data_IF_133077643278
#
_entry.id   IF_133077643278
#
_cell.length_a   1.000
_cell.length_b   1.000
_cell.length_c   1.000
_cell.angle_alpha   90.00
_cell.angle_beta   90.00
_cell.angle_gamma   90.00
#
_symmetry.space_group_name_H-M   'P 1'
#
loop_
_entity.id
_entity.type
_entity.pdbx_description
1 polymer ?
#
# COMPACT_ATOMS: atom_id res chain seq x y z
N UNK A 1 -30.56 -8.42 27.43
CA UNK A 1 -29.15 -8.77 28.32
C UNK A 1 -28.32 -9.26 27.45
N UNK A 2 -27.12 -8.53 27.30
CA UNK A 2 -25.84 -8.89 26.21
C UNK A 2 -25.28 -9.49 27.29
N UNK A 3 -24.88 -10.68 26.75
CA UNK A 3 -24.09 -11.93 27.49
C UNK A 3 -22.66 -11.13 27.22
N UNK A 4 -22.37 -10.91 28.71
CA UNK A 4 -20.59 -11.31 29.00
C UNK A 4 -19.77 -12.07 28.10
N UNK A 5 -18.62 -11.78 27.31
CA UNK A 5 -17.87 -12.70 27.05
C UNK A 5 -17.37 -13.33 27.72
N UNK A 6 -17.06 -14.63 27.57
CA UNK A 6 -16.46 -15.69 28.97
C UNK A 6 -15.31 -15.64 28.72
N UNK A 7 -14.07 -14.83 29.92
CA UNK A 7 -13.05 -15.13 29.99
C UNK A 7 -12.19 -16.45 30.15
N UNK A 8 -12.27 -17.47 29.21
CA UNK A 8 -11.48 -18.51 29.14
C UNK A 8 -10.05 -18.65 29.54
N UNK A 9 -9.42 -19.05 30.29
CA UNK A 9 -8.19 -19.38 30.41
C UNK A 9 -6.83 -20.03 29.11
N UNK A 10 -7.92 -20.61 27.82
CA UNK A 10 -7.69 -20.58 26.58
C UNK A 10 -6.63 -19.28 26.26
N UNK A 11 -7.41 -17.94 26.64
CA UNK A 11 -6.83 -16.43 26.36
C UNK A 11 -5.37 -16.06 27.09
N UNK A 12 -5.43 -16.71 28.32
CA UNK A 12 -4.40 -16.67 28.83
C UNK A 12 -2.52 -17.16 28.45
N UNK A 13 -2.93 -18.01 27.32
CA UNK A 13 -1.73 -18.82 26.88
C UNK A 13 -2.09 -18.75 25.24
N UNK A 14 -2.65 -17.97 25.14
CA UNK A 14 -2.52 -17.35 23.38
C UNK A 14 -0.86 -17.31 23.47
N UNK A 15 -0.71 -18.28 21.88
CA UNK A 15 0.69 -18.52 21.50
C UNK A 15 0.90 -16.70 21.00
N UNK A 16 1.97 -16.03 22.08
CA UNK A 16 2.26 -15.29 21.98
C UNK A 16 2.97 -15.36 19.82
N UNK A 17 2.23 -14.40 19.43
CA UNK A 17 3.03 -14.98 17.96
C UNK A 17 4.51 -14.38 18.27
N UNK A 18 5.10 -14.74 17.37
CA UNK A 18 7.22 -14.83 17.84
C UNK A 18 6.91 -13.06 17.01
N UNK A 19 8.32 -12.92 18.28
CA UNK A 19 8.49 -11.49 17.98
C UNK A 19 8.41 -10.66 16.84
N UNK A 20 9.51 -11.30 15.75
CA UNK A 20 9.56 -11.06 14.17
C UNK A 20 8.29 -11.08 13.37
N UNK A 21 7.66 -12.18 13.53
CA UNK A 21 6.22 -11.91 13.09
C UNK A 21 5.02 -10.81 13.04
N UNK A 22 5.31 -10.61 14.84
CA UNK A 22 4.57 -10.18 15.29
C UNK A 22 5.01 -8.30 14.54
N UNK A 23 6.25 -7.94 14.24
CA UNK A 23 6.95 -7.13 13.89
C UNK A 23 6.54 -6.52 12.84
N UNK A 24 6.18 -7.93 11.94
CA UNK A 24 5.84 -7.60 9.86
C UNK A 24 4.57 -7.01 10.26
N UNK A 25 3.72 -8.35 11.30
CA UNK A 25 1.78 -8.25 11.34
C UNK A 25 2.00 -6.59 11.94
N UNK A 26 2.56 -5.60 12.29
CA UNK A 26 2.18 -4.36 12.51
C UNK A 26 2.44 -3.81 10.85
N UNK A 27 3.55 -3.88 10.55
CA UNK A 27 3.71 -3.09 9.30
C UNK A 27 2.44 -3.54 8.67
N UNK A 28 1.92 -4.75 8.12
CA UNK A 28 0.87 -5.23 7.18
C UNK A 28 -0.07 -4.59 7.91
N UNK A 29 -0.24 -4.20 8.98
CA UNK A 29 -1.72 -3.82 9.62
C UNK A 29 -1.48 -2.21 9.64
N UNK A 30 -0.48 -1.70 9.78
CA UNK A 30 -0.48 0.42 9.39
C UNK A 30 -0.54 0.24 7.84
N UNK A 31 0.14 -0.76 7.10
CA UNK A 31 -0.28 -0.43 5.69
C UNK A 31 -1.51 -0.79 5.37
N UNK A 32 -2.60 -1.54 5.52
CA UNK A 32 -3.94 -1.28 5.79
C UNK A 32 -4.35 -0.12 5.79
N UNK A 33 -4.25 0.18 6.96
CA UNK A 33 -4.81 1.94 7.51
C UNK A 33 -4.32 2.74 6.56
N UNK A 34 -3.29 3.11 5.78
CA UNK A 34 -2.62 3.71 4.60
C UNK A 34 -3.05 3.34 3.38
N UNK A 35 -3.88 2.21 2.85
CA UNK A 35 -4.31 2.18 1.56
C UNK A 35 -5.76 2.32 1.99
N UNK A 36 -6.57 2.52 2.63
CA UNK A 36 -7.52 2.88 3.31
C UNK A 36 -8.15 4.81 3.63
N UNK A 37 -6.77 5.06 3.40
CA UNK A 37 -6.65 6.70 3.57
C UNK A 37 -6.10 6.85 1.68
N UNK A 38 -5.88 6.72 1.07
CA UNK A 38 -5.42 6.81 -0.30
C UNK A 38 -6.95 6.54 -0.87
N UNK A 39 -7.71 5.29 -0.85
CA UNK A 39 -8.89 5.01 -1.50
C UNK A 39 -9.98 6.12 -0.80
N UNK A 40 -9.49 6.77 0.15
CA UNK A 40 -10.79 7.72 0.74
C UNK A 40 -10.24 9.25 0.04
N UNK A 41 -9.11 9.41 0.27
CA UNK A 41 -8.39 10.84 -0.41
C UNK A 41 -8.76 10.69 -1.87
N UNK A 42 -8.98 9.50 -2.70
CA UNK A 42 -9.25 9.65 -4.22
C UNK A 42 -10.81 9.77 -4.00
N UNK A 43 -11.85 9.00 -3.18
CA UNK A 43 -12.74 9.80 -3.45
C UNK A 43 -13.35 10.78 -2.96
N UNK A 44 -12.70 11.58 -1.76
CA UNK A 44 -12.98 13.18 -1.83
C UNK A 44 -12.38 13.72 -3.16
N UNK A 45 -11.11 13.70 -3.46
CA UNK A 45 -10.81 14.80 -4.81
C UNK A 45 -12.08 14.06 -5.53
N UNK A 46 -12.70 12.97 -6.32
CA UNK A 46 -13.61 13.32 -7.39
C UNK A 46 -14.66 13.50 -6.65
N UNK A 47 -15.43 13.97 -5.42
CA UNK A 47 -15.92 14.53 -5.05
C UNK A 47 -16.01 16.26 -4.81
N UNK A 48 -14.78 16.84 -4.71
CA UNK A 48 -14.21 18.01 -4.44
C UNK A 48 -14.07 18.50 -6.32
N UNK A 49 -13.92 17.69 -7.07
CA UNK A 49 -13.76 18.06 -8.43
C UNK A 49 -15.66 18.42 -9.10
N UNK A 50 -16.03 17.54 -8.90
CA UNK A 50 -17.73 17.67 -9.00
C UNK A 50 -18.00 19.09 -8.35
N UNK A 51 -17.97 19.22 -7.39
CA UNK A 51 -18.41 20.45 -6.60
C UNK A 51 -17.72 21.77 -7.20
N UNK A 52 -16.41 21.26 -7.64
CA UNK A 52 -16.28 22.79 -8.25
C UNK A 52 -16.44 23.19 -9.59
N UNK A 53 -16.92 21.73 -10.58
CA UNK A 53 -17.41 21.93 -11.55
C UNK A 53 -18.85 22.33 -11.22
N UNK A 54 -19.77 22.47 -10.57
CA UNK A 54 -20.74 23.06 -10.05
C UNK A 54 -20.83 24.25 -9.58
N UNK A 55 -19.96 24.64 -8.51
CA UNK A 55 -19.75 25.69 -8.18
C UNK A 55 -19.53 26.90 -9.55
N UNK A 56 -18.85 26.78 -10.49
CA UNK A 56 -18.26 27.31 -11.43
C UNK A 56 -19.47 27.53 -12.56
N UNK A 57 -20.42 26.92 -12.56
CA UNK A 57 -21.94 26.95 -13.57
C UNK A 57 -22.69 28.21 -13.05
N UNK A 58 -22.62 28.09 -11.14
CA UNK A 58 -23.32 28.93 -10.14
C UNK A 58 -22.77 30.80 -10.61
N UNK A 59 -21.15 31.01 -11.14
CA UNK A 59 -21.13 32.15 -11.15
C UNK A 59 -21.91 32.73 -12.65
N UNK A 60 -22.29 32.53 -13.29
CA UNK A 60 -22.88 33.03 -14.77
C UNK A 60 -21.57 33.45 -15.15
N UNK A 61 -20.64 33.12 -15.04
CA UNK A 61 -19.35 33.60 -15.97
C UNK A 61 -18.37 32.33 -16.76
N UNK A 62 -18.50 32.73 -17.90
CA UNK A 62 -18.70 31.62 -19.11
C UNK A 62 -17.28 31.03 -19.27
N UNK A 63 -16.07 32.20 -18.58
CA UNK A 63 -14.84 31.62 -18.64
C UNK A 63 -14.55 30.79 -17.16
N UNK A 64 -15.15 31.39 -16.07
CA UNK A 64 -15.22 30.55 -15.03
C UNK A 64 -15.29 29.10 -15.22
N UNK A 65 -17.07 28.53 -15.71
CA UNK A 65 -17.62 27.77 -15.68
C UNK A 65 -16.88 27.37 -16.65
N UNK A 66 -16.12 27.26 -17.48
CA UNK A 66 -15.34 26.29 -18.46
C UNK A 66 -14.08 25.72 -17.73
N UNK A 67 -13.60 26.48 -17.02
CA UNK A 67 -12.25 26.46 -16.40
C UNK A 67 -12.82 25.37 -15.67
N UNK A 68 -13.47 25.75 -14.92
CA UNK A 68 -13.61 25.08 -13.34
C UNK A 68 -14.08 23.40 -14.03
N UNK A 69 -14.59 23.35 -14.82
CA UNK A 69 -15.74 21.92 -15.42
C UNK A 69 -14.57 20.96 -16.06
N UNK A 70 -13.09 21.62 -16.56
CA UNK A 70 -12.18 21.00 -17.37
C UNK A 70 -11.63 20.86 -16.31
N UNK A 71 -10.69 21.86 -15.25
CA UNK A 71 -9.77 21.29 -14.05
C UNK A 71 -10.59 19.82 -12.89
N UNK A 72 -11.98 19.99 -12.98
CA UNK A 72 -13.06 19.00 -12.40
C UNK A 72 -12.37 18.37 -13.14
N UNK A 73 -12.86 17.47 -14.12
CA UNK A 73 -12.21 16.39 -15.20
C UNK A 73 -10.88 15.93 -14.85
N UNK A 74 -9.74 16.49 -14.48
CA UNK A 74 -8.33 16.37 -14.19
C UNK A 74 -8.28 16.01 -12.79
N UNK A 75 -8.96 16.81 -12.14
CA UNK A 75 -9.23 16.24 -10.46
C UNK A 75 -9.67 15.62 -10.46
N UNK A 76 -10.91 14.95 -11.03
CA UNK A 76 -11.04 13.63 -10.78
C UNK A 76 -10.29 11.91 -11.24
N UNK A 77 -9.77 12.26 -12.23
CA UNK A 77 -8.83 11.37 -12.78
C UNK A 77 -7.75 11.40 -11.86
N UNK A 78 -6.93 12.46 -11.03
CA UNK A 78 -5.89 12.35 -10.05
C UNK A 78 -6.90 11.37 -8.99
N UNK A 79 -8.13 11.35 -8.52
CA UNK A 79 -8.58 10.70 -7.75
C UNK A 79 -8.96 9.16 -8.40
N UNK A 80 -9.20 9.23 -9.41
CA UNK A 80 -8.48 7.64 -10.17
C UNK A 80 -7.39 7.38 -10.07
N UNK A 81 -5.93 8.07 -10.19
CA UNK A 81 -5.05 7.43 -9.76
C UNK A 81 -4.81 6.71 -8.54
N UNK A 82 -5.49 7.87 -7.20
CA UNK A 82 -5.32 7.51 -6.15
C UNK A 82 -5.78 5.72 -5.80
N UNK A 83 -7.17 5.53 -6.66
CA UNK A 83 -7.60 4.45 -6.36
C UNK A 83 -6.72 3.62 -6.80
N UNK A 84 -6.16 3.50 -8.08
CA UNK A 84 -5.37 2.54 -8.69
C UNK A 84 -3.64 2.36 -7.75
N UNK A 85 -3.25 3.34 -6.99
CA UNK A 85 -2.24 3.14 -6.25
C UNK A 85 -2.57 2.50 -4.95
N UNK A 86 -3.61 2.50 -4.30
CA UNK A 86 -4.19 1.73 -3.40
C UNK A 86 -4.31 -0.01 -4.05
N UNK A 87 -4.64 -0.20 -4.74
CA UNK A 87 -4.68 -1.44 -5.56
C UNK A 87 -2.89 -1.78 -5.08
N UNK A 88 -2.05 -1.40 -5.84
CA UNK A 88 -0.74 -1.65 -5.86
C UNK A 88 -0.56 -1.61 -4.63
N UNK A 89 -0.57 -1.15 -3.55
CA UNK A 89 -0.23 -0.95 -2.14
C UNK A 89 -1.01 -2.31 -1.54
N UNK A 90 -2.18 -2.80 -1.72
CA UNK A 90 -2.77 -4.04 -1.74
C UNK A 90 -1.74 -5.38 -1.67
N UNK A 91 -1.58 -5.13 -3.09
CA UNK A 91 -0.46 -6.25 -3.86
C UNK A 91 1.03 -6.48 -2.92
N UNK A 92 1.71 -5.40 -2.79
CA UNK A 92 2.54 -4.91 -2.30
C UNK A 92 2.39 -5.77 -0.92
N UNK A 93 1.36 -5.32 -0.17
CA UNK A 93 0.57 -5.90 1.23
C UNK A 93 0.48 -7.27 1.34
N UNK A 94 0.27 -7.94 0.20
CA UNK A 94 0.14 -9.09 -0.02
C UNK A 94 1.29 -10.30 0.16
N UNK A 95 2.49 -9.39 -0.87
CA UNK A 95 3.82 -10.19 -0.71
C UNK A 95 4.12 -10.01 1.00
N UNK A 96 4.03 -8.73 1.47
CA UNK A 96 4.54 -8.93 2.57
C UNK A 96 3.79 -10.07 3.76
N UNK A 97 2.50 -10.17 3.54
CA UNK A 97 1.73 -11.02 4.00
C UNK A 97 2.69 -12.21 4.12
N UNK A 98 3.20 -12.99 2.62
CA UNK A 98 3.67 -14.53 2.52
C UNK A 98 4.98 -14.45 3.36
N UNK A 99 5.44 -13.69 3.87
CA UNK A 99 6.52 -13.35 4.47
C UNK A 99 6.46 -14.07 6.05
N UNK A 100 5.27 -12.43 6.77
CA UNK A 100 5.03 -13.28 7.70
C UNK A 100 4.14 -14.12 8.09
N UNK A 101 3.85 -15.04 6.97
CA UNK A 101 3.38 -16.56 7.07
C UNK A 101 4.60 -17.81 7.23
N UNK A 102 5.36 -17.40 6.46
CA UNK A 102 6.83 -18.38 6.25
C UNK A 102 7.07 -18.12 7.41
N UNK A 103 7.19 -17.03 8.05
CA UNK A 103 7.97 -17.09 9.72
C UNK A 103 7.22 -17.25 10.52
N UNK A 104 5.96 -17.19 10.43
CA UNK A 104 4.57 -18.45 11.11
C UNK A 104 5.10 -19.64 11.18
N UNK A 105 5.90 -20.43 9.96
CA UNK A 105 5.57 -21.64 9.66
C UNK A 105 7.13 -22.40 10.36
N UNK A 106 7.67 -21.34 10.26
CA UNK A 106 9.47 -22.33 10.94
C UNK A 106 9.40 -22.21 12.24
N UNK A 107 8.10 -21.58 13.20
CA UNK A 107 8.40 -21.34 14.82
C UNK A 107 8.00 -22.91 15.01
N UNK A 108 6.98 -23.55 15.15
CA UNK A 108 6.81 -24.87 15.15
C UNK A 108 8.36 -25.75 15.19
N UNK A 109 9.14 -25.45 14.36
CA UNK A 109 11.12 -25.90 14.24
C UNK A 109 11.60 -25.77 15.17
N UNK A 110 11.32 -24.04 15.36
CA UNK A 110 12.07 -23.45 16.73
C UNK A 110 12.02 -24.21 18.29
N UNK A 111 10.67 -23.75 18.70
CA UNK A 111 9.46 -24.59 19.72
C UNK A 111 10.47 -26.23 19.87
N UNK A 112 9.75 -27.29 18.66
CA UNK A 112 9.90 -28.45 18.75
C UNK A 112 11.92 -28.58 19.46
N UNK A 113 12.77 -27.79 18.79
CA UNK A 113 14.00 -28.24 19.06
C UNK A 113 14.71 -27.49 20.52
N UNK A 114 13.88 -26.44 20.65
CA UNK A 114 13.83 -25.68 21.61
C UNK A 114 13.07 -26.37 23.60
N UNK A 115 12.66 -27.62 23.02
CA UNK A 115 11.78 -28.39 23.82
C UNK A 115 12.31 -29.80 24.13
N UNK A 116 13.36 -30.25 23.29
CA UNK A 116 13.92 -31.51 23.11
C UNK A 116 15.45 -31.08 24.01
N UNK A 117 15.92 -29.73 23.78
CA UNK A 117 17.50 -29.48 24.76
C UNK A 117 16.78 -29.03 25.95
N UNK A 118 15.24 -28.59 26.66
CA UNK A 118 14.89 -28.86 27.66
C UNK A 118 15.11 -30.07 28.07
N UNK A 119 14.28 -30.55 27.34
CA UNK A 119 14.14 -32.28 28.51
C UNK A 119 15.30 -32.78 28.34
N UNK A 120 16.26 -33.12 27.59
CA UNK A 120 17.61 -33.47 27.58
C UNK A 120 18.48 -32.59 29.10
N UNK A 121 18.20 -31.13 29.11
CA UNK A 121 18.93 -30.71 29.97
C UNK A 121 18.66 -31.07 31.47
N UNK A 122 16.87 -30.95 31.54
CA UNK A 122 15.91 -31.48 32.57
C UNK A 122 16.42 -33.25 33.31
N UNK A 123 16.66 -33.93 32.21
CA UNK A 123 17.01 -35.27 32.50
C UNK A 123 18.75 -35.62 32.83
N UNK A 124 19.73 -34.86 32.15
CA UNK A 124 21.24 -34.86 32.81
C UNK A 124 20.75 -34.15 34.30
N UNK A 125 20.10 -33.54 34.53
CA UNK A 125 20.33 -32.81 35.88
C UNK A 125 19.25 -33.57 37.45
N UNK A 126 18.03 -34.61 36.50
CA UNK A 126 17.36 -35.47 37.48
C UNK A 126 17.93 -36.78 37.35
N UNK A 127 18.05 -37.39 36.26
CA UNK A 127 18.67 -38.96 36.18
C UNK A 127 19.93 -38.94 34.83
N UNK A 128 20.93 -38.39 35.12
CA UNK A 128 21.95 -38.63 34.61
C UNK A 128 22.46 -39.82 33.63
N UNK A 129 22.25 -40.91 34.23
CA UNK A 129 22.13 -42.32 33.80
C UNK A 129 21.36 -42.54 33.10
N UNK A 130 20.45 -42.10 32.80
CA UNK A 130 19.25 -42.24 32.03
C UNK A 130 19.44 -42.15 30.17
N UNK A 131 19.07 -43.66 29.78
CA UNK A 131 19.13 -44.34 28.27
C UNK A 131 18.64 -43.23 27.60
N UNK A 132 17.43 -42.86 28.03
CA UNK A 132 16.95 -41.59 27.42
C UNK A 132 17.44 -40.78 26.99
N UNK A 133 18.12 -40.13 27.24
CA UNK A 133 19.39 -39.12 27.53
C UNK A 133 19.98 -39.45 25.96
N UNK A 134 20.32 -40.42 25.35
CA UNK A 134 21.15 -40.94 24.30
C UNK A 134 19.82 -40.69 23.22
N UNK A 135 18.75 -41.08 23.63
CA UNK A 135 17.68 -41.18 22.28
C UNK A 135 17.35 -39.89 22.34
N UNK A 136 17.29 -38.86 23.28
CA UNK A 136 16.66 -37.37 23.28
C UNK A 136 18.25 -36.63 22.32
N UNK A 137 19.03 -37.05 22.31
CA UNK A 137 20.29 -36.26 21.58
C UNK A 137 20.18 -36.78 20.39
N UNK A 138 19.78 -37.94 19.98
CA UNK A 138 20.16 -38.13 18.39
C UNK A 138 18.58 -37.48 18.11
N UNK A 139 17.48 -37.44 18.70
CA UNK A 139 16.56 -36.84 17.94
C UNK A 139 16.42 -35.09 18.06
N UNK A 140 16.91 -34.90 19.11
CA UNK A 140 17.92 -32.96 18.62
C UNK A 140 18.86 -32.83 17.78
N UNK A 141 19.77 -33.82 17.49
CA UNK A 141 20.54 -33.90 16.19
C UNK A 141 19.53 -33.66 14.75
N UNK A 142 18.45 -34.68 15.19
CA UNK A 142 17.58 -34.64 13.60
C UNK A 142 16.69 -33.17 13.26
N UNK A 143 16.32 -32.87 14.75
CA UNK A 143 15.22 -31.39 15.12
C UNK A 143 16.21 -30.13 14.11
N UNK A 144 17.57 -30.52 14.83
CA UNK A 144 18.35 -29.29 13.98
C UNK A 144 18.90 -29.07 13.08
N UNK A 145 19.08 -30.30 12.84
CA UNK A 145 19.22 -30.22 10.62
C UNK A 145 17.92 -29.95 10.14
N UNK A 146 16.22 -30.60 10.73
CA UNK A 146 15.08 -29.91 10.27
C UNK A 146 15.45 -28.23 10.24
N UNK A 147 15.62 -27.87 11.07
CA UNK A 147 15.26 -26.39 12.06
C UNK A 147 16.38 -25.75 10.79
N UNK A 148 17.45 -25.96 10.61
CA UNK A 148 18.54 -25.58 9.41
C UNK A 148 18.06 -25.18 8.05
N UNK A 149 17.37 -25.93 7.78
CA UNK A 149 16.61 -26.27 6.41
C UNK A 149 15.46 -25.17 6.64
N UNK A 150 14.33 -25.31 7.58
CA UNK A 150 13.66 -23.95 7.68
C UNK A 150 13.83 -23.00 8.14
N UNK A 151 14.92 -22.42 8.67
CA UNK A 151 15.89 -21.22 8.47
C UNK A 151 16.45 -20.95 7.35
N UNK A 152 16.83 -21.77 6.86
CA UNK A 152 17.55 -21.35 4.61
C UNK A 152 16.45 -20.95 4.12
N UNK A 153 15.49 -21.41 4.17
CA UNK A 153 13.92 -21.48 3.57
C UNK A 153 13.27 -20.33 3.88
N UNK A 154 13.46 -19.66 4.96
CA UNK A 154 13.04 -18.49 5.81
C UNK A 154 13.90 -17.53 5.31
N UNK A 155 14.67 -17.25 5.33
CA UNK A 155 15.70 -16.31 4.81
C UNK A 155 15.83 -16.29 3.08
N UNK A 156 15.68 -17.13 2.53
CA UNK A 156 15.56 -17.40 0.64
C UNK A 156 14.20 -16.21 0.84
N UNK A 157 13.11 -17.15 1.09
CA UNK A 157 11.99 -16.40 1.02
C UNK A 157 11.65 -14.74 1.43
N UNK A 158 12.31 -14.50 2.53
CA UNK A 158 12.06 -13.07 2.87
C UNK A 158 13.31 -11.96 2.10
N UNK A 159 14.28 -12.67 1.60
CA UNK A 159 14.80 -11.75 0.63
C UNK A 159 14.37 -11.98 -0.67
N UNK A 160 13.67 -13.04 -1.34
CA UNK A 160 12.71 -12.81 -2.51
C UNK A 160 11.70 -11.99 -2.51
N UNK A 161 11.14 -12.27 -0.99
CA UNK A 161 9.85 -11.74 -1.18
C UNK A 161 9.80 -9.81 -0.92
N UNK A 162 10.94 -9.46 -0.04
CA UNK A 162 11.15 -8.52 -0.02
C UNK A 162 11.52 -7.88 -0.97
N UNK A 163 12.33 -8.21 -1.65
CA UNK A 163 12.52 -7.49 -3.15
C UNK A 163 11.38 -7.24 -3.79
N UNK A 164 10.52 -8.21 -4.12
CA UNK A 164 9.31 -8.31 -5.12
C UNK A 164 8.50 -7.06 -4.63
N UNK A 165 8.17 -7.34 -3.36
CA UNK A 165 7.56 -6.30 -2.13
C UNK A 165 7.81 -4.60 -2.55
N UNK A 166 9.42 -4.49 -2.09
CA UNK A 166 9.50 -3.53 -2.69
C UNK A 166 9.09 -2.81 -3.95
N UNK A 167 9.63 -3.77 -5.40
CA UNK A 167 9.22 -3.25 -6.65
C UNK A 167 8.45 -3.06 -6.74
N UNK A 168 7.47 -3.76 -6.51
CA UNK A 168 5.92 -3.18 -6.27
C UNK A 168 5.62 -1.79 -5.77
N UNK A 169 5.68 -1.72 -5.02
CA UNK A 169 5.54 -0.65 -3.88
C UNK A 169 6.18 0.53 -4.64
N UNK A 170 7.49 1.12 -5.15
CA UNK A 170 8.29 1.60 -5.59
C UNK A 170 7.79 1.94 -7.15
N UNK A 171 7.65 1.06 -7.85
CA UNK A 171 6.91 1.27 -9.34
C UNK A 171 5.73 1.78 -9.34
N UNK A 172 4.64 1.66 -8.02
CA UNK A 172 3.39 2.12 -8.36
C UNK A 172 3.60 3.40 -7.81
N UNK A 173 4.36 3.80 -6.70
CA UNK A 173 4.86 5.52 -6.61
C UNK A 173 5.13 5.96 -7.67
N UNK A 174 6.03 5.71 -8.31
CA UNK A 174 6.73 6.22 -9.72
C UNK A 174 5.59 6.27 -10.29
N UNK A 175 4.54 5.62 -10.90
CA UNK A 175 3.47 5.55 -11.99
C UNK A 175 2.33 6.51 -11.19
N UNK A 176 2.00 6.59 -10.39
CA UNK A 176 1.45 7.60 -9.60
C UNK A 176 1.64 9.04 -9.56
N UNK A 177 2.90 9.77 -9.18
CA UNK A 177 3.61 10.54 -8.94
C UNK A 177 3.93 11.12 -10.82
N UNK A 178 4.23 10.73 -11.78
CA UNK A 178 4.36 10.75 -13.29
C UNK A 178 2.97 11.04 -13.77
N UNK A 179 2.04 10.21 -13.58
CA UNK A 179 0.37 10.60 -14.18
C UNK A 179 0.13 11.71 -13.38
N UNK A 180 -0.23 12.28 -12.11
CA UNK A 180 -0.49 12.96 -11.75
C UNK A 180 0.30 14.87 -12.36
N UNK A 181 1.95 14.36 -12.32
CA UNK A 181 2.62 15.69 -12.45
C UNK A 181 2.24 16.05 -13.71
N UNK A 182 1.92 14.75 -15.42
CA UNK A 182 0.72 15.21 -16.41
C UNK A 182 -0.03 15.97 -16.22
N UNK A 183 -1.16 15.62 -15.37
CA UNK A 183 -2.62 16.08 -15.26
C UNK A 183 -1.96 17.52 -15.00
N UNK A 184 -1.63 17.12 -13.41
CA UNK A 184 -1.17 19.25 -13.45
C UNK A 184 -0.96 20.33 -14.00
N UNK A 185 0.54 19.82 -15.06
CA UNK A 185 0.60 20.21 -15.70
C UNK A 185 -0.66 21.05 -17.07
N UNK A 186 -1.17 20.17 -17.36
CA UNK A 186 -2.42 20.09 -18.08
C UNK A 186 -3.36 21.18 -17.44
N UNK A 187 -3.59 21.00 -15.86
CA UNK A 187 -4.41 22.20 -15.10
C UNK A 187 -3.55 23.37 -14.83
N UNK A 188 -3.08 23.44 -14.99
CA UNK A 188 -1.80 24.52 -15.30
C UNK A 188 -2.22 25.42 -16.53
N UNK A 189 -1.51 24.72 -17.90
CA UNK A 189 -2.46 24.98 -19.23
C UNK A 189 -3.55 26.01 -19.13
N UNK A 190 -4.72 25.30 -18.78
CA UNK A 190 -6.20 25.35 -18.50
C UNK A 190 -6.38 26.91 -17.69
N UNK A 191 -5.30 27.18 -16.66
CA UNK A 191 -5.20 27.99 -16.07
C UNK A 191 -5.00 29.25 -16.56
N UNK A 192 -4.06 29.13 -17.59
CA UNK A 192 -3.92 30.52 -18.65
C UNK A 192 -4.54 30.91 -19.65
N UNK A 193 -5.56 30.08 -20.07
CA UNK A 193 -7.06 30.29 -20.03
C UNK A 193 -7.62 31.41 -19.82
N UNK A 194 -8.07 31.43 -18.29
CA UNK A 194 -8.00 32.44 -18.12
C UNK A 194 -7.46 33.82 -17.97
N UNK A 195 -8.63 34.75 -18.39
CA UNK A 195 -8.35 36.41 -18.32
C UNK A 195 -8.51 36.62 -17.02
N UNK A 196 -7.27 37.20 -16.46
CA UNK A 196 -7.67 37.84 -14.89
C UNK A 196 -7.63 39.58 -14.89
N UNK A 197 -7.38 40.18 -16.04
CA UNK A 197 -7.74 41.43 -15.73
C UNK A 197 -8.71 42.32 -15.27
N UNK A 198 -8.66 43.10 -14.51
CA UNK A 198 -9.76 43.79 -13.62
C UNK A 198 -10.79 44.32 -14.76
N UNK A 199 -12.44 44.37 -14.93
CA UNK A 199 -13.44 45.08 -14.88
C UNK A 199 -13.49 46.21 -14.44
N UNK A 200 -13.45 47.61 -15.05
CA UNK A 200 -13.90 48.79 -14.80
C UNK A 200 -15.30 49.32 -14.29
N UNK A 201 -15.50 48.99 -12.91
CA UNK A 201 -16.98 49.49 -12.92
C UNK A 201 -17.55 50.52 -14.40
N UNK A 202 -18.85 49.56 -14.12
CA UNK A 202 -19.77 49.73 -15.82
C UNK A 202 -19.45 49.50 -17.06
N UNK A 203 -18.04 48.88 -17.38
CA UNK A 203 -17.78 47.89 -18.89
C UNK A 203 -18.46 46.61 -17.91
N UNK A 204 -18.91 45.47 -18.78
CA UNK A 204 -18.63 44.41 -19.67
C UNK A 204 -17.32 43.53 -19.21
N UNK A 205 -17.32 42.19 -18.81
CA UNK A 205 -15.88 41.78 -18.86
C UNK A 205 -15.66 41.39 -20.60
N UNK A 206 -14.72 41.34 -21.12
CA UNK A 206 -14.13 40.37 -22.17
C UNK A 206 -14.94 39.27 -22.58
N UNK A 207 -15.14 39.23 -23.81
CA UNK A 207 -16.39 38.05 -24.30
C UNK A 207 -15.60 36.72 -24.45
N UNK A 208 -15.78 35.68 -23.71
CA UNK A 208 -15.02 34.65 -23.18
C UNK A 208 -14.83 33.53 -24.91
N UNK A 209 -13.78 33.52 -25.30
CA UNK A 209 -13.35 32.29 -26.71
C UNK A 209 -12.47 31.48 -26.75
N UNK A 210 -12.05 31.43 -25.27
CA UNK A 210 -10.98 29.85 -25.34
C UNK A 210 -11.37 28.46 -25.25
N UNK A 211 -13.11 28.15 -24.92
CA UNK A 211 -13.58 26.88 -25.38
C UNK A 211 -12.85 25.85 -26.24
N UNK A 212 -12.26 26.46 -27.39
CA UNK A 212 -11.42 25.68 -27.96
C UNK A 212 -10.53 24.52 -27.43
N UNK A 213 -9.85 25.90 -27.26
CA UNK A 213 -8.37 25.47 -26.86
C UNK A 213 -8.55 24.92 -25.24
N UNK A 214 -9.23 24.75 -24.54
CA UNK A 214 -9.37 24.52 -23.29
C UNK A 214 -10.11 22.91 -23.20
N UNK A 215 -10.52 22.48 -24.35
CA UNK A 215 -11.18 21.53 -24.83
C UNK A 215 -10.03 20.83 -25.36
N UNK A 216 -9.05 20.92 -26.52
CA UNK A 216 -7.72 20.78 -26.40
C UNK A 216 -6.85 20.19 -25.76
N UNK A 217 -6.26 21.47 -24.89
CA UNK A 217 -6.05 20.48 -23.39
C UNK A 217 -6.56 19.33 -22.63
N UNK A 218 -7.73 19.41 -22.84
CA UNK A 218 -7.92 17.64 -22.27
C UNK A 218 -7.65 16.35 -23.27
N UNK A 219 -8.42 16.73 -24.66
CA UNK A 219 -7.07 15.70 -25.56
C UNK A 219 -6.23 15.47 -25.16
N UNK A 220 -5.49 16.66 -25.11
CA UNK A 220 -3.76 16.40 -24.94
C UNK A 220 -3.32 15.96 -23.63
N UNK A 221 -4.22 15.78 -22.79
CA UNK A 221 -4.46 15.31 -21.07
C UNK A 221 -4.18 13.60 -21.41
N UNK A 222 -5.52 13.86 -21.96
CA UNK A 222 -5.81 12.29 -22.03
C UNK A 222 -4.92 10.99 -22.94
N UNK A 223 -4.72 12.09 -24.40
CA UNK A 223 -3.26 11.62 -24.87
C UNK A 223 -2.19 11.12 -24.19
N UNK A 224 -1.54 12.18 -23.57
CA UNK A 224 -0.55 12.10 -22.86
C UNK A 224 -0.47 10.51 -21.61
N UNK A 225 -1.83 11.03 -21.24
CA UNK A 225 -2.06 9.47 -19.93
C UNK A 225 -1.88 8.69 -20.90
N UNK A 226 -2.80 7.82 -21.62
CA UNK A 226 -2.86 7.01 -22.49
C UNK A 226 -1.10 6.57 -23.04
N UNK A 227 -0.60 7.60 -23.24
CA UNK A 227 0.64 7.41 -23.88
C UNK A 227 1.90 7.44 -22.93
N UNK A 228 1.82 7.18 -21.58
CA UNK A 228 2.31 7.05 -20.83
C UNK A 228 2.82 6.00 -20.88
N UNK A 229 4.34 5.94 -20.35
CA UNK A 229 5.07 4.47 -20.12
C UNK A 229 6.10 4.73 -19.11
N UNK A 230 6.16 3.40 -18.49
CA UNK A 230 7.10 3.33 -17.26
C UNK A 230 8.09 3.73 -17.32
N UNK A 231 8.47 4.34 -16.33
CA UNK A 231 9.91 4.77 -16.45
C UNK A 231 11.27 3.69 -15.67
N UNK A 232 10.13 3.04 -14.37
CA UNK A 232 10.41 2.07 -13.76
C UNK A 232 12.14 1.00 -14.26
N UNK A 233 13.06 1.29 -13.79
CA UNK A 233 14.08 0.19 -14.04
C UNK A 233 13.85 -0.64 -13.74
N UNK A 234 14.02 -2.03 -14.41
CA UNK A 234 13.52 -3.74 -13.86
C UNK A 234 14.74 -3.36 -12.54
N UNK A 235 14.16 -4.18 -11.36
CA UNK A 235 15.33 -5.16 -10.34
C UNK A 235 15.57 -6.11 -10.77
N UNK A 236 16.73 -6.31 -11.31
CA UNK A 236 17.42 -7.61 -11.71
C UNK A 236 16.75 -8.56 -10.77
N UNK A 237 17.19 -10.05 -11.29
CA UNK A 237 16.78 -11.39 -10.24
C UNK A 237 17.73 -11.55 -9.56
#
# INVERSE_FOLDING_TARGET
MPSRPRFSFSTLRGFQQPELSRKLNQVIKNENAAIGAHEKAGRERVSIASQLSDWGEWTEDEAVADISDKVGVLMSEIGEQEDTFAGYLEEYRIVLKQIRDTENSVQPSRDHRAKIADEIQKLKWKEPHSHKIDILEQELVRAEAQSLVAEAQLTNVTRSKLKEALDIHTAAVIERSEKQTLLARHARRLLNSLDDTPVVPGDSPREYDQGSITRQILEDAENDLRAWESTTVPIHT
#
